data_IF_930197729538
#
_entry.id   IF_930197729538
#
_cell.length_a   1.000
_cell.length_b   1.000
_cell.length_c   1.000
_cell.angle_alpha   90.00
_cell.angle_beta   90.00
_cell.angle_gamma   90.00
#
_symmetry.space_group_name_H-M   'P 1'
#
loop_
_entity.id
_entity.type
_entity.pdbx_description
1 polymer ?
#
# COMPACT_ATOMS: atom_id res chain seq x y z
N UNK A 1 0.36 -26.55 2.25
CA UNK A 1 -0.77 -26.81 3.01
C UNK A 1 -1.18 -25.20 3.62
N UNK A 2 -1.54 -24.48 2.43
CA UNK A 2 -2.65 -22.93 2.99
C UNK A 2 -3.67 -23.45 3.41
N UNK A 3 -3.65 -22.95 4.89
CA UNK A 3 -5.00 -22.69 5.65
C UNK A 3 -5.72 -21.68 5.29
N UNK A 4 -6.48 -22.24 4.45
CA UNK A 4 -7.45 -20.75 3.49
C UNK A 4 -8.30 -20.18 5.11
N UNK A 5 -8.09 -19.22 5.14
CA UNK A 5 -9.00 -18.28 6.23
C UNK A 5 -10.37 -18.70 6.22
N UNK A 6 -11.47 -18.87 7.21
CA UNK A 6 -12.53 -19.40 7.26
C UNK A 6 -13.05 -18.36 6.28
N UNK A 7 -14.04 -18.52 5.66
CA UNK A 7 -14.63 -17.31 5.02
C UNK A 7 -15.74 -16.45 6.20
N UNK A 8 -15.62 -15.44 6.44
CA UNK A 8 -16.22 -14.59 7.18
C UNK A 8 -17.29 -14.93 7.22
N UNK A 9 -18.51 -15.23 6.12
CA UNK A 9 -19.56 -15.48 6.18
C UNK A 9 -19.93 -17.23 6.72
N UNK A 10 -19.19 -17.98 6.36
CA UNK A 10 -19.20 -19.11 7.56
C UNK A 10 -19.21 -19.02 8.85
N UNK A 11 -18.30 -18.03 9.40
CA UNK A 11 -17.99 -17.79 11.00
C UNK A 11 -19.30 -17.02 11.16
N UNK A 12 -20.21 -16.35 10.53
CA UNK A 12 -21.61 -15.50 11.07
C UNK A 12 -22.26 -16.35 10.87
N UNK A 13 -22.40 -17.17 10.28
CA UNK A 13 -23.86 -18.03 9.86
C UNK A 13 -24.33 -18.99 10.73
N UNK A 14 -23.42 -19.20 12.02
CA UNK A 14 -24.50 -20.15 13.07
C UNK A 14 -23.93 -19.57 14.35
N UNK A 15 -23.62 -18.38 14.90
CA UNK A 15 -23.38 -17.95 16.26
C UNK A 15 -23.58 -16.49 16.76
N UNK A 16 -24.18 -15.70 15.57
CA UNK A 16 -23.62 -14.16 15.31
C UNK A 16 -24.59 -13.56 15.37
N UNK A 17 -25.49 -13.56 16.31
CA UNK A 17 -26.67 -12.41 16.07
C UNK A 17 -27.42 -12.91 17.81
N UNK A 18 -27.62 -11.32 18.19
CA UNK A 18 -28.47 -11.45 19.35
C UNK A 18 -29.48 -11.74 19.17
N UNK A 19 -30.56 -12.07 19.94
CA UNK A 19 -32.24 -12.11 20.20
C UNK A 19 -32.75 -11.25 19.69
N UNK A 20 -32.39 -9.93 18.84
CA UNK A 20 -32.89 -9.00 18.68
C UNK A 20 -32.32 -8.95 17.33
N UNK A 21 -31.89 -9.97 16.41
CA UNK A 21 -31.17 -9.98 14.66
C UNK A 21 -30.19 -9.16 14.77
N UNK A 22 -29.39 -8.51 15.80
CA UNK A 22 -28.02 -7.07 15.25
C UNK A 22 -26.73 -8.21 15.75
N UNK A 23 -25.93 -7.66 14.71
CA UNK A 23 -24.69 -8.67 14.90
C UNK A 23 -24.13 -8.32 16.61
N UNK A 24 -23.75 -9.13 17.44
CA UNK A 24 -23.03 -9.04 18.64
C UNK A 24 -21.81 -7.77 18.79
N UNK A 25 -21.99 -6.91 19.71
CA UNK A 25 -20.87 -6.29 19.57
C UNK A 25 -19.28 -6.58 19.94
N UNK A 26 -18.96 -7.69 19.86
CA UNK A 26 -17.71 -8.27 19.79
C UNK A 26 -18.21 -8.97 18.14
N UNK A 27 -18.55 -8.74 17.20
CA UNK A 27 -18.80 -9.37 15.93
C UNK A 27 -18.58 -7.63 15.23
N UNK A 28 -19.33 -6.81 15.67
CA UNK A 28 -18.89 -5.17 15.19
C UNK A 28 -17.60 -4.64 14.95
N UNK A 29 -17.11 -5.38 16.44
CA UNK A 29 -15.44 -4.80 16.66
C UNK A 29 -14.54 -5.90 15.71
N UNK A 30 -14.66 -7.30 15.00
CA UNK A 30 -14.24 -7.91 14.80
C UNK A 30 -14.52 -7.93 13.56
N UNK A 31 -15.31 -6.98 12.55
CA UNK A 31 -15.90 -6.77 11.33
C UNK A 31 -14.97 -5.38 10.59
N UNK A 32 -14.61 -4.54 11.87
CA UNK A 32 -13.86 -3.37 11.97
C UNK A 32 -12.47 -3.84 11.39
N UNK A 33 -12.15 -4.79 12.44
CA UNK A 33 -10.74 -5.20 12.27
C UNK A 33 -10.06 -5.93 11.01
N UNK A 34 -10.97 -6.67 10.48
CA UNK A 34 -11.04 -7.22 9.52
C UNK A 34 -11.03 -6.09 8.15
N UNK A 35 -12.20 -5.05 7.96
CA UNK A 35 -11.84 -3.94 7.49
C UNK A 35 -10.43 -3.32 7.58
N UNK A 36 -9.65 -3.30 8.40
CA UNK A 36 -8.66 -2.56 9.15
C UNK A 36 -7.65 -3.74 7.65
N UNK A 37 -7.55 -4.85 8.32
CA UNK A 37 -7.16 -6.12 7.05
C UNK A 37 -7.05 -5.92 5.67
N UNK A 38 -8.20 -5.95 5.49
CA UNK A 38 -8.68 -5.85 4.39
C UNK A 38 -8.00 -4.36 3.54
N UNK A 39 -7.89 -3.31 3.78
CA UNK A 39 -7.74 -1.95 3.04
C UNK A 39 -6.37 -2.15 3.59
N UNK A 40 -5.28 -2.52 4.50
CA UNK A 40 -4.18 -2.45 4.76
C UNK A 40 -3.29 -3.29 2.86
N UNK A 41 -4.24 -4.87 2.87
CA UNK A 41 -3.36 -5.57 2.55
C UNK A 41 -4.07 -5.23 0.62
N UNK A 42 -5.13 -4.62 0.40
CA UNK A 42 -5.14 -3.97 -0.87
C UNK A 42 -4.24 -2.46 -1.01
N UNK A 43 -4.08 -1.91 0.01
CA UNK A 43 -2.41 -0.46 0.04
C UNK A 43 -2.01 -1.10 -0.38
N UNK A 44 -1.27 -2.40 0.14
CA UNK A 44 0.22 -2.83 -0.18
C UNK A 44 0.04 -3.80 -1.62
N UNK A 45 -0.92 -4.06 -2.15
CA UNK A 45 -1.14 -4.53 -3.21
C UNK A 45 -1.23 -3.38 -4.43
N UNK A 46 -1.46 -2.81 -4.07
CA UNK A 46 -1.58 -1.22 -5.17
C UNK A 46 0.09 -0.42 -4.92
N UNK A 47 0.44 -0.01 -3.64
CA UNK A 47 1.54 0.31 -3.78
C UNK A 47 2.71 -1.06 -4.12
N UNK A 48 2.80 -1.82 -4.36
CA UNK A 48 3.65 -3.12 -4.94
C UNK A 48 3.39 -3.15 -6.72
N UNK A 49 2.09 -2.62 -7.08
CA UNK A 49 2.00 -2.41 -8.48
C UNK A 49 3.29 -1.28 -9.17
N UNK A 50 3.58 -0.45 -8.20
CA UNK A 50 4.68 1.29 -8.51
C UNK A 50 6.02 0.16 -8.72
N UNK A 51 6.60 -0.73 -7.71
CA UNK A 51 7.49 -1.70 -7.75
C UNK A 51 7.64 -2.67 -8.98
N UNK A 52 6.50 -3.10 -9.17
CA UNK A 52 6.53 -4.29 -10.11
C UNK A 52 6.43 -3.91 -11.75
N UNK A 53 5.76 -3.10 -11.79
CA UNK A 53 4.91 -2.60 -12.77
C UNK A 53 5.81 -1.79 -13.59
N UNK A 54 6.32 -0.67 -12.44
CA UNK A 54 6.89 0.71 -12.89
C UNK A 54 8.33 0.75 -12.64
N UNK A 55 8.86 0.58 -11.42
CA UNK A 55 10.24 0.95 -11.14
C UNK A 55 11.50 -0.49 -11.17
N UNK A 56 10.76 -1.79 -11.48
CA UNK A 56 11.45 -3.14 -11.79
C UNK A 56 11.98 -3.06 -13.71
N UNK A 57 10.67 -2.88 -13.88
CA UNK A 57 10.80 -2.60 -15.74
C UNK A 57 12.11 -1.76 -16.32
N UNK A 58 11.70 -0.61 -15.44
CA UNK A 58 12.50 0.55 -15.90
C UNK A 58 13.92 0.55 -15.17
N UNK A 59 14.47 -0.11 -13.94
CA UNK A 59 15.40 -0.03 -13.53
C UNK A 59 16.27 -1.35 -14.58
N UNK A 60 15.68 -2.11 -15.01
CA UNK A 60 16.47 -3.61 -15.92
C UNK A 60 16.71 -2.60 -17.19
N UNK A 61 15.65 -1.38 -17.71
CA UNK A 61 15.77 -1.03 -19.13
C UNK A 61 17.16 0.03 -19.01
N UNK A 62 17.00 0.99 -18.03
CA UNK A 62 18.35 1.93 -17.74
C UNK A 62 19.74 1.00 -17.51
N UNK A 63 19.69 -0.43 -16.57
CA UNK A 63 20.77 -1.39 -16.15
C UNK A 63 21.50 -1.85 -18.20
N UNK A 64 20.53 -2.03 -18.81
CA UNK A 64 20.54 -2.55 -20.13
C UNK A 64 21.42 -1.50 -21.14
N UNK A 65 20.86 -0.65 -20.97
CA UNK A 65 21.50 1.04 -21.93
C UNK A 65 22.68 1.31 -21.45
N UNK A 66 22.95 1.20 -20.09
CA UNK A 66 24.56 1.72 -19.81
C UNK A 66 25.38 0.27 -20.02
N UNK A 67 25.24 -0.56 -19.83
CA UNK A 67 25.99 -1.86 -20.45
C UNK A 67 26.08 -2.01 -21.93
N UNK A 68 25.21 -1.02 -22.81
CA UNK A 68 25.18 -1.47 -24.82
C UNK A 68 25.65 0.42 -24.86
N UNK A 69 27.14 0.92 -24.50
CA UNK A 69 27.38 1.89 -24.71
C UNK A 69 27.28 2.77 -26.46
N UNK A 70 26.72 1.94 -26.91
CA UNK A 70 26.24 2.28 -28.79
C UNK A 70 24.72 2.97 -28.42
N UNK A 71 24.20 2.90 -27.52
CA UNK A 71 22.50 2.55 -26.99
C UNK A 71 22.20 3.49 -25.65
N UNK A 72 23.02 5.03 -25.72
CA UNK A 72 22.27 5.54 -24.33
C UNK A 72 21.17 6.17 -24.60
N UNK A 73 20.49 5.68 -24.34
CA UNK A 73 18.98 5.81 -24.15
C UNK A 73 18.67 6.87 -23.35
N UNK A 74 18.91 8.25 -24.01
CA UNK A 74 18.61 9.57 -23.55
C UNK A 74 17.32 9.87 -23.27
N UNK A 75 16.65 9.24 -23.96
CA UNK A 75 14.66 9.31 -23.77
C UNK A 75 14.55 8.36 -23.11
N UNK A 76 15.04 7.91 -21.98
CA UNK A 76 14.79 7.21 -20.79
C UNK A 76 15.02 8.26 -19.60
N UNK A 77 14.43 7.57 -18.35
CA UNK A 77 14.67 8.44 -17.07
C UNK A 77 16.15 7.66 -17.24
N UNK A 78 17.11 8.41 -16.27
CA UNK A 78 18.01 8.64 -15.30
C UNK A 78 17.93 7.37 -14.39
N UNK A 79 19.28 7.15 -13.55
CA UNK A 79 19.46 6.60 -12.10
C UNK A 79 18.92 7.80 -11.20
N UNK A 80 19.42 8.89 -11.33
CA UNK A 80 18.98 9.83 -10.34
C UNK A 80 17.61 9.87 -10.80
N UNK A 81 16.93 10.22 -11.31
CA UNK A 81 15.32 10.45 -11.84
C UNK A 81 14.33 8.78 -11.23
N UNK A 82 15.05 8.40 -11.80
CA UNK A 82 14.46 6.89 -10.47
C UNK A 82 14.50 6.99 -9.39
N UNK A 83 15.55 7.47 -8.69
CA UNK A 83 15.90 7.46 -7.40
C UNK A 83 14.56 8.35 -7.02
N UNK A 84 15.06 9.74 -7.66
CA UNK A 84 13.65 10.51 -7.00
C UNK A 84 12.34 10.23 -7.15
N UNK A 85 12.16 9.32 -8.21
CA UNK A 85 10.15 8.37 -8.00
C UNK A 85 9.96 7.70 -6.98
N UNK A 86 11.10 6.84 -6.81
CA UNK A 86 10.82 5.41 -6.14
C UNK A 86 11.44 5.13 -4.88
N UNK A 87 12.65 6.04 -4.68
CA UNK A 87 13.13 5.61 -3.34
C UNK A 87 12.50 5.89 -1.72
N UNK A 88 11.50 6.84 -1.79
CA UNK A 88 11.09 7.20 -0.89
C UNK A 88 10.14 6.39 -0.34
N UNK A 89 9.22 5.65 -1.35
CA UNK A 89 8.23 5.06 -1.19
C UNK A 89 8.76 3.38 -1.00
N UNK A 90 9.59 3.36 -1.09
CA UNK A 90 10.42 1.45 -0.72
C UNK A 90 10.28 1.56 0.77
N UNK A 91 10.93 2.66 1.96
CA UNK A 91 10.66 2.23 2.95
C UNK A 91 9.02 2.31 4.20
N UNK A 92 8.27 3.14 3.49
CA UNK A 92 6.48 3.11 3.69
C UNK A 92 6.09 1.36 3.23
N UNK A 93 6.47 1.21 1.65
CA UNK A 93 5.61 -0.55 1.37
C UNK A 93 6.58 -1.33 2.42
N UNK A 94 7.61 -1.46 3.00
CA UNK A 94 8.25 -2.40 3.98
C UNK A 94 7.21 -1.90 5.41
N UNK A 95 7.51 -0.75 5.99
CA UNK A 95 6.67 -0.96 7.14
C UNK A 95 5.48 -1.14 7.12
N UNK A 96 4.75 -1.02 6.29
CA UNK A 96 2.92 -1.64 6.08
C UNK A 96 3.10 -3.01 5.91
N UNK A 97 4.59 -3.36 5.10
CA UNK A 97 4.26 -5.12 5.11
C UNK A 97 4.56 -5.80 6.50
N UNK A 98 5.26 -5.20 7.53
CA UNK A 98 5.24 -5.43 8.82
C UNK A 98 3.88 -5.59 9.55
N UNK A 99 3.26 -4.04 9.39
CA UNK A 99 2.00 -4.04 10.35
C UNK A 99 0.90 -5.35 9.50
N UNK A 100 0.94 -5.32 7.63
CA UNK A 100 -0.40 -6.07 7.41
C UNK A 100 -0.04 -8.05 8.07
N UNK A 101 1.44 -8.00 8.03
CA UNK A 101 2.18 -9.61 8.49
C UNK A 101 1.39 -9.20 9.94
N UNK A 102 1.47 -8.44 11.03
CA UNK A 102 1.24 -8.54 12.37
C UNK A 102 -0.35 -8.48 12.29
N UNK A 103 -1.06 -7.30 11.93
CA UNK A 103 -2.89 -7.79 11.51
C UNK A 103 -3.37 -9.15 10.64
N UNK A 104 -2.69 -9.47 10.13
CA UNK A 104 -2.90 -11.57 10.00
C UNK A 104 -2.92 -12.17 10.75
N UNK A 105 -1.53 -12.14 10.87
CA UNK A 105 -0.78 -12.84 12.65
C UNK A 105 -2.48 -12.86 13.84
N UNK A 106 -3.12 -11.67 14.29
CA UNK A 106 -3.74 -11.06 15.01
C UNK A 106 -5.13 -11.20 14.94
N UNK A 107 -5.77 -11.39 13.27
CA UNK A 107 -7.12 -11.95 13.24
C UNK A 107 -6.94 -13.29 12.99
N UNK A 108 -5.64 -13.88 12.48
CA UNK A 108 -6.15 -15.19 11.71
C UNK A 108 -6.13 -16.17 13.17
N UNK A 109 -5.46 -15.15 14.35
CA UNK A 109 -5.34 -16.11 15.98
C UNK A 109 -6.71 -15.21 16.56
N UNK A 110 -7.80 -14.89 16.27
CA UNK A 110 -8.43 -13.85 16.78
C UNK A 110 -9.30 -14.51 18.29
N UNK A 111 -8.65 -13.41 19.28
CA UNK A 111 -9.22 -13.37 20.36
C UNK A 111 -9.84 -11.87 21.03
N UNK A 112 -11.50 -11.63 21.93
CA UNK A 112 -11.79 -10.72 22.26
C UNK A 112 -10.09 -9.61 22.70
N UNK A 113 -9.66 -10.30 23.00
CA UNK A 113 -8.24 -9.45 24.14
C UNK A 113 -7.25 -8.98 22.79
N UNK A 114 -7.70 -9.55 21.33
CA UNK A 114 -7.00 -8.49 20.62
C UNK A 114 -6.85 -7.44 20.49
N UNK A 115 -5.13 -6.87 20.65
CA UNK A 115 -5.55 -5.03 20.43
C UNK A 115 -4.82 -4.66 19.24
N UNK A 116 -5.96 -4.71 18.36
CA UNK A 116 -5.13 -3.84 17.02
C UNK A 116 -4.30 -2.90 17.26
N UNK A 117 -5.20 -1.76 18.12
CA UNK A 117 -4.62 -0.88 17.64
C UNK A 117 -3.24 -0.58 18.98
N UNK A 118 -2.65 -1.49 18.75
CA UNK A 118 -1.37 -1.56 19.88
C UNK A 118 -0.39 -1.88 18.26
N UNK A 119 -0.58 -2.73 17.21
CA UNK A 119 -0.09 -3.36 16.46
C UNK A 119 0.52 -1.57 15.62
N UNK A 120 -0.77 -0.80 15.47
CA UNK A 120 -0.54 0.57 15.02
C UNK A 120 0.53 1.18 15.59
N UNK A 121 0.14 1.14 17.30
CA UNK A 121 1.26 1.92 18.27
C UNK A 121 2.29 1.54 17.85
N UNK A 122 2.74 0.52 18.38
CA UNK A 122 4.08 -0.30 17.93
C UNK A 122 4.90 -0.03 16.98
N UNK A 123 4.17 0.02 15.46
CA UNK A 123 5.10 0.51 14.13
C UNK A 123 4.78 2.29 14.25
N UNK A 124 4.36 2.98 15.14
CA UNK A 124 3.97 4.50 15.27
C UNK A 124 5.62 5.51 14.98
N UNK A 125 6.43 4.54 15.32
CA UNK A 125 7.62 5.32 15.05
C UNK A 125 8.36 5.24 14.20
N UNK A 126 7.73 3.73 13.39
CA UNK A 126 8.79 3.66 12.42
C UNK A 126 8.05 4.36 11.12
N UNK A 127 6.84 4.46 11.17
CA UNK A 127 5.58 5.42 10.15
C UNK A 127 6.40 6.63 10.42
N UNK A 128 6.34 7.24 11.85
CA UNK A 128 6.72 8.93 12.03
C UNK A 128 8.38 8.85 11.10
N UNK A 129 8.80 8.22 10.96
CA UNK A 129 10.66 7.92 10.33
C UNK A 129 10.05 8.02 9.29
N UNK A 130 9.58 7.00 8.20
CA UNK A 130 9.34 7.28 6.86
C UNK A 130 8.59 8.30 6.03
N UNK A 131 7.55 8.22 6.87
CA UNK A 131 6.64 9.51 5.88
C UNK A 131 6.80 10.98 5.54
N UNK A 132 7.71 11.53 6.84
CA UNK A 132 8.18 13.09 6.40
C UNK A 132 8.99 12.89 5.11
N UNK A 133 10.04 12.30 5.07
CA UNK A 133 10.83 12.05 4.01
C UNK A 133 10.02 12.08 2.32
N UNK A 134 9.13 11.36 3.12
CA UNK A 134 7.99 11.14 1.26
C UNK A 134 7.34 12.41 1.58
N UNK A 135 6.93 12.84 2.13
CA UNK A 135 5.16 13.90 2.02
C UNK A 135 6.28 15.45 1.62
N UNK A 136 7.36 15.07 2.20
CA UNK A 136 8.46 16.42 1.94
C UNK A 136 9.49 16.37 0.50
N UNK A 137 9.03 15.10 0.00
CA UNK A 137 9.62 14.76 -1.53
C UNK A 137 8.04 14.81 -2.34
N UNK A 138 6.99 14.88 -1.96
CA UNK A 138 6.22 14.51 -3.10
C UNK A 138 5.89 15.57 -4.30
N UNK A 139 6.51 16.57 -3.96
CA UNK A 139 6.25 17.86 -4.99
C UNK A 139 7.38 17.72 -5.85
N UNK A 140 8.31 17.39 -5.16
CA UNK A 140 9.99 16.69 -6.12
C UNK A 140 9.29 15.64 -7.23
N UNK A 141 8.89 14.57 -6.83
CA UNK A 141 8.17 13.37 -7.68
C UNK A 141 7.36 13.72 -8.62
N UNK A 142 6.46 14.88 -8.13
CA UNK A 142 5.54 14.88 -9.28
C UNK A 142 5.88 15.82 -10.48
N UNK A 143 6.85 16.59 -10.24
CA UNK A 143 7.78 17.52 -10.88
C UNK A 143 8.43 16.77 -12.11
N UNK A 144 9.59 15.77 -10.71
CA UNK A 144 10.52 14.79 -11.37
C UNK A 144 9.59 13.89 -12.59
N UNK A 145 8.53 14.01 -12.57
CA UNK A 145 7.50 12.57 -13.58
C UNK A 145 7.04 13.74 -14.52
N UNK A 146 6.83 14.92 -14.38
CA UNK A 146 6.09 15.77 -15.15
C UNK A 146 7.03 15.82 -16.41
N UNK A 147 8.28 16.74 -15.97
CA UNK A 147 9.18 16.68 -16.72
C UNK A 147 9.65 15.36 -17.30
N UNK A 148 9.89 14.19 -17.22
CA UNK A 148 10.02 12.75 -17.28
C UNK A 148 9.40 12.59 -18.41
N UNK A 149 8.13 12.80 -18.51
CA UNK A 149 6.99 12.64 -19.49
C UNK A 149 7.00 13.08 -20.41
N UNK A 150 7.07 14.59 -20.18
CA UNK A 150 7.41 15.61 -21.47
C UNK A 150 8.60 15.52 -22.12
N UNK A 151 9.64 15.43 -21.71
CA UNK A 151 11.24 15.45 -22.01
C UNK A 151 11.48 13.92 -22.34
N UNK A 152 10.92 13.08 -22.11
CA UNK A 152 11.73 11.29 -22.45
C UNK A 152 10.76 10.51 -23.01
N UNK A 153 10.56 10.64 -24.52
CA UNK A 153 9.53 9.68 -25.16
C UNK A 153 9.68 8.52 -24.93
N UNK A 154 10.74 7.58 -25.10
CA UNK A 154 10.77 6.26 -24.43
C UNK A 154 9.72 6.10 -22.99
N UNK A 155 10.64 7.03 -22.09
CA UNK A 155 9.72 6.96 -20.73
C UNK A 155 8.33 7.16 -20.59
N UNK A 156 7.63 7.76 -21.71
CA UNK A 156 6.18 8.43 -22.21
C UNK A 156 5.24 7.12 -22.40
N UNK A 157 6.06 6.90 -23.44
CA UNK A 157 5.61 5.24 -24.28
C UNK A 157 5.69 4.35 -23.45
N UNK A 158 6.35 4.45 -22.32
CA UNK A 158 6.62 2.75 -21.62
C UNK A 158 5.04 3.06 -20.49
N UNK A 159 5.49 4.84 -19.93
CA UNK A 159 4.38 4.67 -18.64
C UNK A 159 2.97 4.74 -19.58
N UNK A 160 2.36 4.98 -20.72
CA UNK A 160 1.30 4.66 -21.46
C UNK A 160 1.10 2.71 -21.41
N UNK A 161 2.17 2.07 -21.66
CA UNK A 161 1.92 0.59 -21.33
C UNK A 161 2.05 -0.22 -20.05
N UNK A 162 2.89 0.81 -19.50
CA UNK A 162 2.72 0.54 -17.64
C UNK A 162 1.03 0.00 -17.54
N UNK A 163 0.56 1.56 -16.92
CA UNK A 163 -0.33 2.49 -16.88
C UNK A 163 -2.00 1.40 -17.70
N UNK A 164 -1.71 0.60 -18.79
CA UNK A 164 -2.22 -0.32 -19.67
C UNK A 164 -2.39 -1.57 -19.21
N UNK A 165 -1.40 -2.13 -18.27
CA UNK A 165 -1.29 -3.17 -17.43
C UNK A 165 -3.03 -3.52 -16.66
N UNK A 166 -2.98 -4.86 -16.38
CA UNK A 166 -4.42 -5.41 -15.79
C UNK A 166 -4.05 -4.48 -14.32
N UNK A 167 -3.11 -4.81 -13.96
CA UNK A 167 -2.69 -4.45 -12.57
C UNK A 167 -2.52 -3.58 -12.03
N UNK A 168 -2.45 -2.49 -12.67
CA UNK A 168 -2.63 -1.15 -12.25
C UNK A 168 -4.47 -0.49 -12.33
N UNK A 169 -5.05 -1.61 -12.33
CA UNK A 169 -6.26 -1.71 -12.54
C UNK A 169 -7.19 0.06 -12.63
N UNK A 170 -6.59 0.63 -13.74
CA UNK A 170 -6.86 1.94 -14.13
C UNK A 170 -6.58 3.32 -13.57
N UNK A 171 -5.45 2.79 -12.90
CA UNK A 171 -4.88 3.98 -11.60
C UNK A 171 -3.55 4.43 -12.90
N UNK A 172 -3.50 5.90 -12.68
CA UNK A 172 -2.58 6.20 -13.60
C UNK A 172 -1.35 6.55 -12.35
N UNK A 173 0.14 6.08 -12.84
CA UNK A 173 0.86 6.41 -12.00
C UNK A 173 1.24 7.27 -11.08
N UNK A 174 0.24 8.82 -11.05
CA UNK A 174 0.10 9.79 -10.32
C UNK A 174 -1.04 9.27 -9.06
N UNK A 175 -1.94 8.69 -9.73
CA UNK A 175 -2.89 8.01 -8.52
C UNK A 175 -2.08 7.14 -7.61
N UNK A 176 -1.16 6.50 -7.81
CA UNK A 176 -0.53 5.65 -7.15
C UNK A 176 0.21 6.28 -6.31
N UNK A 177 1.00 7.34 -6.25
CA UNK A 177 2.24 8.02 -5.78
C UNK A 177 1.23 8.93 -4.26
N UNK A 178 -0.09 9.19 -4.95
CA UNK A 178 -0.77 10.20 -4.19
C UNK A 178 -1.43 9.26 -2.88
N UNK A 179 -1.34 7.86 -2.81
CA UNK A 179 -1.83 6.96 -2.10
C UNK A 179 -0.74 6.96 -0.57
N UNK A 180 0.53 7.07 -0.28
CA UNK A 180 0.30 7.48 0.91
C UNK A 180 -0.03 8.54 2.03
N UNK A 181 -0.01 9.76 0.87
CA UNK A 181 -0.46 10.85 1.23
C UNK A 181 -1.66 10.81 2.09
N UNK A 182 -2.45 10.08 1.45
CA UNK A 182 -3.87 9.33 2.06
C UNK A 182 -4.70 8.53 2.72
N UNK A 183 -3.14 7.20 2.43
CA UNK A 183 -3.50 6.54 3.79
C UNK A 183 -3.26 7.05 5.39
N UNK A 184 -2.09 7.50 5.70
CA UNK A 184 -2.65 8.25 7.13
C UNK A 184 -3.45 8.62 7.82
N UNK A 185 -4.47 9.78 7.12
CA UNK A 185 -5.76 10.19 7.59
C UNK A 185 -7.10 8.78 7.56
N UNK A 186 -6.74 7.95 6.50
CA UNK A 186 -7.68 6.83 6.30
C UNK A 186 -7.43 6.29 7.47
N UNK A 187 -6.37 5.20 8.03
CA UNK A 187 -6.46 4.77 9.08
C UNK A 187 -6.51 5.22 10.35
N UNK A 188 -6.85 6.70 10.42
CA UNK A 188 -6.58 7.14 11.86
C UNK A 188 -8.48 7.08 11.86
N UNK A 189 -9.13 7.14 10.57
CA UNK A 189 -10.71 7.41 10.80
C UNK A 189 -10.95 5.78 11.17
N UNK A 190 -10.40 4.80 10.36
CA UNK A 190 -10.58 3.39 10.75
C UNK A 190 -10.15 2.92 12.34
N UNK A 191 -8.73 3.66 12.69
CA UNK A 191 -8.77 3.22 14.11
C UNK A 191 -9.40 4.19 15.21
N UNK A 192 -9.79 5.02 15.04
CA UNK A 192 -11.13 5.82 15.46
C UNK A 192 -12.38 5.26 15.77
N UNK A 193 -13.04 4.57 14.58
CA UNK A 193 -13.95 3.74 14.63
C UNK A 193 -13.72 2.19 15.28
N UNK A 194 -12.62 2.02 15.64
CA UNK A 194 -12.43 1.03 16.31
C UNK A 194 -11.99 0.75 17.63
N UNK A 195 -11.87 2.19 17.82
CA UNK A 195 -12.07 2.71 19.49
C UNK A 195 -13.01 2.86 20.21
N UNK A 196 -14.15 3.58 18.99
CA UNK A 196 -15.86 4.05 19.81
C UNK A 196 -16.50 1.78 19.71
N UNK A 197 -15.92 1.14 19.00
CA UNK A 197 -16.30 -0.55 19.17
C UNK A 197 -15.59 -1.09 20.41
N UNK A 198 -14.32 -0.57 20.76
CA UNK A 198 -13.36 -1.02 22.16
C UNK A 198 -13.95 -0.90 23.62
N UNK A 199 -14.50 0.25 23.61
CA UNK A 199 -15.08 0.77 24.68
C UNK A 199 -15.75 0.02 25.62
N UNK A 200 -15.26 -0.55 26.78
CA UNK A 200 -16.36 -1.14 27.82
C UNK A 200 -15.63 -0.85 29.03
#
# INVERSE_FOLDING_TARGET
MTRVLPSIRVFLSNEAMNENGTPKKNERRFMVCHEILDTEENYLRILKVLIEVFKKPLEMRIKHSERNSRDVERDLLSLKELNTLFMKITPIINAHAYIQEALQRSISNWNNNNLIGKIWADFALDLERVYPPYINSYDDILRTLDYCEFNKPKFHEFLKQAEASPECQKNSIRDLFIRPVQRIPSVLLLLQELFKRTEN
#
